data_IF_754511507964
#
_entry.id   IF_754511507964
#
_cell.length_a   1.000
_cell.length_b   1.000
_cell.length_c   1.000
_cell.angle_alpha   90.00
_cell.angle_beta   90.00
_cell.angle_gamma   90.00
#
_symmetry.space_group_name_H-M   'P 1'
#
loop_
_entity.id
_entity.type
_entity.pdbx_description
1 polymer ?
#
# COMPACT_ATOMS: atom_id res chain seq x y z
N UNK A 1 11.10 -27.49 -45.44
CA UNK A 1 11.03 -27.14 -44.33
C UNK A 1 12.67 -27.00 -43.74
N UNK A 2 13.09 -25.64 -43.54
CA UNK A 2 14.42 -25.16 -43.44
C UNK A 2 15.10 -25.49 -42.63
N UNK A 3 16.25 -26.22 -41.63
CA UNK A 3 16.92 -26.99 -40.99
C UNK A 3 17.09 -25.92 -39.56
N UNK A 4 17.38 -24.44 -40.26
CA UNK A 4 17.65 -23.25 -39.42
C UNK A 4 16.27 -22.80 -38.69
N UNK A 5 15.04 -22.95 -39.57
CA UNK A 5 14.12 -22.44 -38.95
C UNK A 5 13.49 -23.38 -37.60
N UNK A 6 13.77 -24.89 -37.15
CA UNK A 6 13.58 -25.85 -36.59
C UNK A 6 14.75 -25.23 -35.28
N UNK A 7 15.68 -24.66 -34.98
CA UNK A 7 16.74 -24.66 -34.12
C UNK A 7 16.29 -23.06 -33.57
N UNK A 8 15.82 -22.17 -34.22
CA UNK A 8 15.53 -20.87 -33.55
C UNK A 8 13.95 -21.11 -33.15
N UNK A 9 12.69 -21.90 -33.43
CA UNK A 9 11.70 -22.30 -33.04
C UNK A 9 12.36 -22.92 -31.42
N UNK A 10 13.18 -23.70 -31.74
CA UNK A 10 13.58 -24.54 -30.33
C UNK A 10 14.23 -23.77 -29.06
N UNK A 11 15.02 -23.05 -30.07
CA UNK A 11 15.80 -21.80 -29.15
C UNK A 11 14.55 -20.97 -28.28
N UNK A 12 13.57 -20.54 -29.03
CA UNK A 12 12.40 -19.25 -28.24
C UNK A 12 11.85 -20.47 -26.94
N UNK A 13 11.55 -21.53 -27.61
CA UNK A 13 10.62 -22.35 -26.45
C UNK A 13 11.90 -22.47 -25.90
N UNK A 14 12.80 -23.03 -25.07
CA UNK A 14 14.04 -23.10 -24.26
C UNK A 14 14.33 -21.67 -23.25
N UNK A 15 14.36 -20.69 -24.20
CA UNK A 15 14.08 -19.12 -23.51
C UNK A 15 13.05 -18.76 -22.63
N UNK A 16 11.66 -19.47 -23.09
CA UNK A 16 10.45 -19.17 -22.40
C UNK A 16 10.18 -19.88 -21.30
N UNK A 17 11.02 -21.17 -21.63
CA UNK A 17 10.95 -22.17 -20.36
C UNK A 17 11.69 -22.05 -19.31
N UNK A 18 12.88 -21.32 -19.24
CA UNK A 18 13.60 -20.78 -18.34
C UNK A 18 13.38 -19.86 -17.54
N UNK A 19 12.34 -18.70 -17.70
CA UNK A 19 11.61 -17.85 -17.34
C UNK A 19 10.34 -18.54 -16.81
N UNK A 20 9.62 -19.84 -16.80
CA UNK A 20 8.98 -19.95 -16.24
C UNK A 20 8.84 -20.86 -14.90
N UNK A 21 10.22 -21.60 -14.75
CA UNK A 21 10.84 -22.45 -13.87
C UNK A 21 11.35 -21.56 -13.06
N UNK A 22 11.33 -19.93 -12.47
CA UNK A 22 12.33 -19.46 -11.30
C UNK A 22 11.01 -19.18 -10.70
N UNK A 23 9.82 -19.28 -10.49
CA UNK A 23 8.71 -18.82 -9.92
C UNK A 23 8.05 -19.88 -9.30
N UNK A 24 8.97 -20.30 -8.44
CA UNK A 24 8.40 -21.24 -7.66
C UNK A 24 8.30 -20.49 -6.02
N UNK A 25 7.44 -20.56 -5.89
CA UNK A 25 6.66 -19.90 -4.24
C UNK A 25 7.95 -20.54 -3.47
N UNK A 26 8.88 -19.75 -2.97
CA UNK A 26 9.41 -19.94 -1.67
C UNK A 26 8.58 -19.42 -0.53
N UNK A 27 7.67 -20.47 0.00
CA UNK A 27 7.03 -20.41 1.30
C UNK A 27 7.93 -19.69 2.18
N UNK A 28 7.55 -18.28 2.58
CA UNK A 28 8.57 -17.38 3.36
C UNK A 28 9.04 -18.08 5.17
N UNK A 29 8.61 -19.62 5.29
CA UNK A 29 8.88 -20.47 6.21
C UNK A 29 10.25 -20.81 5.92
N UNK A 30 10.94 -21.25 5.32
CA UNK A 30 12.22 -21.56 5.29
C UNK A 30 13.52 -20.50 6.01
N UNK A 31 12.93 -19.80 6.12
CA UNK A 31 14.15 -18.32 6.26
C UNK A 31 13.60 -17.73 8.28
N UNK A 32 13.19 -18.60 8.93
CA UNK A 32 12.08 -18.24 10.12
C UNK A 32 12.82 -19.02 11.01
N UNK A 33 13.70 -18.36 12.34
CA UNK A 33 14.37 -18.34 13.49
C UNK A 33 13.16 -18.84 14.53
N UNK A 34 13.17 -19.67 15.33
CA UNK A 34 12.15 -19.62 16.28
C UNK A 34 12.91 -19.75 17.36
N UNK A 35 12.65 -18.37 17.88
CA UNK A 35 13.19 -18.08 19.27
C UNK A 35 11.72 -18.07 20.34
N UNK A 36 11.95 -18.57 21.61
CA UNK A 36 11.04 -18.85 22.78
C UNK A 36 11.22 -17.81 23.59
N UNK A 37 10.49 -16.53 24.09
CA UNK A 37 10.66 -15.91 24.85
C UNK A 37 9.26 -16.09 25.65
N UNK A 38 9.21 -16.18 26.99
CA UNK A 38 7.80 -16.21 27.78
C UNK A 38 6.82 -17.35 27.62
N UNK A 39 7.07 -18.44 26.97
CA UNK A 39 6.15 -19.49 26.43
C UNK A 39 5.14 -19.38 25.36
N UNK A 40 5.54 -17.83 24.68
CA UNK A 40 5.54 -17.89 23.54
C UNK A 40 6.67 -17.65 22.28
N UNK A 41 6.19 -18.79 21.13
CA UNK A 41 6.64 -19.39 20.09
C UNK A 41 6.71 -18.12 18.95
N UNK A 42 7.80 -17.18 19.17
CA UNK A 42 7.58 -16.04 17.75
C UNK A 42 8.54 -17.25 16.71
N UNK A 43 8.00 -16.84 15.80
CA UNK A 43 8.48 -17.42 14.54
C UNK A 43 9.01 -15.51 13.54
N UNK A 44 10.22 -15.78 13.82
CA UNK A 44 11.10 -14.75 13.13
C UNK A 44 11.47 -14.92 11.88
N UNK A 45 11.38 -14.32 10.13
CA UNK A 45 12.08 -14.27 9.22
C UNK A 45 12.94 -13.65 9.89
N UNK A 46 14.35 -13.80 9.12
CA UNK A 46 15.60 -12.93 9.46
C UNK A 46 15.14 -11.68 8.93
N UNK A 47 14.44 -11.01 7.69
CA UNK A 47 14.22 -9.81 7.20
C UNK A 47 12.45 -9.75 7.78
N UNK A 48 12.01 -9.13 9.20
CA UNK A 48 10.87 -8.76 9.59
C UNK A 48 10.71 -6.95 8.99
N UNK A 49 9.93 -6.87 8.08
CA UNK A 49 9.56 -5.27 7.25
C UNK A 49 9.31 -4.70 8.49
N UNK A 50 7.85 -5.27 9.18
CA UNK A 50 7.50 -4.63 9.79
C UNK A 50 8.22 -3.96 11.17
N UNK A 51 9.45 -4.85 11.64
CA UNK A 51 9.79 -4.75 12.93
C UNK A 51 11.17 -3.75 12.55
N UNK A 52 11.60 -3.60 11.63
CA UNK A 52 12.55 -2.69 11.18
C UNK A 52 12.62 -1.55 11.32
N UNK A 53 11.12 -1.05 10.28
CA UNK A 53 10.52 -0.33 10.34
C UNK A 53 9.22 0.49 11.68
N UNK A 54 9.49 -0.22 12.11
CA UNK A 54 8.85 0.13 13.86
C UNK A 54 9.69 0.54 14.52
N UNK A 55 10.94 -0.24 14.80
CA UNK A 55 12.26 0.24 14.87
C UNK A 55 12.51 1.50 14.74
N UNK A 56 12.98 1.78 13.52
CA UNK A 56 13.46 3.22 13.36
C UNK A 56 12.38 4.01 13.44
N UNK A 57 10.75 3.90 13.72
CA UNK A 57 10.13 4.68 13.99
C UNK A 57 9.95 5.26 15.38
N UNK A 58 10.40 4.08 16.23
CA UNK A 58 10.40 4.57 17.66
C UNK A 58 12.06 5.07 17.95
N UNK A 59 12.94 4.49 17.19
CA UNK A 59 14.03 5.71 17.57
C UNK A 59 13.81 7.03 16.86
N UNK A 60 13.35 7.43 15.96
CA UNK A 60 12.74 9.14 15.72
C UNK A 60 11.85 9.31 16.37
N UNK A 61 10.72 8.68 17.22
CA UNK A 61 10.22 9.54 17.78
C UNK A 61 10.16 10.52 18.53
N UNK A 62 11.56 10.81 19.30
CA UNK A 62 11.57 12.30 20.04
C UNK A 62 12.56 13.29 19.28
N UNK A 63 12.65 12.79 17.58
CA UNK A 63 13.13 13.76 16.74
C UNK A 63 12.49 15.18 16.55
N UNK A 64 13.37 16.20 16.62
CA UNK A 64 12.73 17.35 16.29
C UNK A 64 12.11 17.68 14.23
N UNK A 65 11.03 18.06 14.24
CA UNK A 65 10.19 17.98 13.06
C UNK A 65 11.62 18.45 12.01
N UNK A 66 12.47 19.76 12.25
CA UNK A 66 13.09 19.75 11.71
C UNK A 66 14.26 18.54 10.83
N UNK A 67 14.86 17.75 12.19
CA UNK A 67 15.74 16.74 11.64
C UNK A 67 15.07 15.59 10.40
N UNK A 68 14.13 15.52 11.01
CA UNK A 68 13.17 14.65 10.35
C UNK A 68 12.68 14.41 8.71
N UNK A 69 12.39 16.44 8.55
CA UNK A 69 12.51 16.48 7.21
C UNK A 69 13.63 16.66 6.50
N UNK A 70 14.91 17.03 7.42
CA UNK A 70 16.38 17.02 6.17
C UNK A 70 16.66 14.99 6.20
N UNK A 71 16.04 14.49 7.16
CA UNK A 71 15.96 13.02 6.91
C UNK A 71 15.16 12.64 5.52
N UNK A 72 14.14 13.07 5.22
CA UNK A 72 13.03 12.69 4.38
C UNK A 72 13.93 13.18 3.37
N UNK A 73 14.69 14.41 3.15
CA UNK A 73 15.51 14.93 2.16
C UNK A 73 16.61 13.97 1.69
N UNK A 74 17.05 13.19 3.06
CA UNK A 74 18.29 12.72 2.28
C UNK A 74 18.21 11.69 1.38
N UNK A 75 19.16 11.76 0.31
CA UNK A 75 18.53 10.45 -0.74
C UNK A 75 19.45 9.25 -0.49
N UNK A 76 20.35 9.69 0.26
CA UNK A 76 21.40 8.67 1.01
C UNK A 76 20.61 7.51 1.94
N UNK A 77 19.97 8.13 2.52
CA UNK A 77 18.97 6.84 3.62
C UNK A 77 18.55 5.53 2.58
N UNK A 78 18.44 4.73 3.70
CA UNK A 78 17.56 3.84 3.22
C UNK A 78 16.14 3.67 3.47
N UNK A 79 15.11 3.34 2.47
CA UNK A 79 13.85 3.40 2.69
C UNK A 79 13.31 3.20 3.89
N UNK A 80 13.49 2.23 4.67
CA UNK A 80 13.04 1.59 5.96
C UNK A 80 13.11 3.17 6.78
N UNK A 81 14.15 3.82 6.96
CA UNK A 81 14.72 5.00 7.64
C UNK A 81 13.75 6.05 7.08
N UNK A 82 14.02 6.45 5.92
CA UNK A 82 13.02 7.03 5.30
C UNK A 82 11.56 6.95 5.79
N UNK A 83 10.73 6.00 5.47
CA UNK A 83 9.47 5.81 5.51
C UNK A 83 8.97 6.22 7.26
N UNK A 84 10.07 5.15 7.93
CA UNK A 84 9.88 5.25 9.39
C UNK A 84 9.82 7.32 9.84
N UNK A 85 10.95 7.89 9.39
CA UNK A 85 10.98 9.48 9.37
C UNK A 85 9.46 10.25 9.04
N UNK A 86 9.58 9.89 7.63
CA UNK A 86 8.02 10.32 7.23
C UNK A 86 6.82 9.46 8.41
N UNK A 87 6.48 8.50 8.68
CA UNK A 87 5.80 7.59 9.68
C UNK A 87 5.67 8.91 10.67
N UNK A 88 7.21 9.23 11.60
CA UNK A 88 6.90 9.77 12.63
C UNK A 88 6.51 11.58 12.50
N UNK A 89 7.20 11.76 11.57
CA UNK A 89 6.42 13.16 10.85
C UNK A 89 4.58 13.23 10.97
N UNK A 90 4.91 12.48 10.08
CA UNK A 90 2.79 12.74 9.96
C UNK A 90 1.91 12.04 11.63
N UNK A 91 2.87 11.58 12.46
CA UNK A 91 1.93 11.21 13.59
C UNK A 91 2.07 12.13 14.60
N UNK A 92 3.47 13.07 14.73
CA UNK A 92 3.56 13.82 15.07
C UNK A 92 2.81 15.86 14.77
N UNK A 93 3.27 16.07 13.69
CA UNK A 93 3.27 17.31 12.89
C UNK A 93 2.31 17.49 11.88
N UNK A 94 1.83 16.38 11.51
CA UNK A 94 1.39 16.63 9.98
C UNK A 94 -0.12 17.78 10.59
N UNK A 95 -0.89 17.65 11.55
CA UNK A 95 -2.03 18.54 12.20
C UNK A 95 -1.64 19.67 12.51
N UNK A 96 -0.68 20.02 12.62
CA UNK A 96 -0.47 21.53 13.47
C UNK A 96 0.69 22.06 12.64
N UNK A 97 0.93 21.89 11.71
CA UNK A 97 1.57 22.52 10.51
C UNK A 97 1.17 23.87 10.24
N UNK A 98 2.02 25.31 10.63
CA UNK A 98 1.36 26.25 10.12
C UNK A 98 1.57 26.35 8.65
N UNK A 99 1.00 27.21 7.95
CA UNK A 99 1.19 27.67 6.16
C UNK A 99 2.30 27.61 5.85
N UNK A 100 3.55 28.25 6.33
CA UNK A 100 4.58 28.36 5.35
C UNK A 100 5.45 26.77 5.69
N UNK A 101 5.18 26.24 7.00
CA UNK A 101 6.06 25.25 7.43
C UNK A 101 5.21 23.48 6.49
N UNK A 102 3.79 23.56 6.40
CA UNK A 102 3.10 22.87 5.27
C UNK A 102 3.69 23.12 4.05
N UNK A 103 4.27 24.35 3.34
CA UNK A 103 4.57 24.53 1.71
C UNK A 103 5.69 23.60 1.68
N UNK A 104 6.34 23.92 2.58
CA UNK A 104 8.38 23.82 2.37
C UNK A 104 8.51 22.26 3.09
N UNK A 105 7.35 21.03 4.07
CA UNK A 105 6.89 19.67 4.16
C UNK A 105 6.44 19.16 2.71
N UNK A 106 5.77 19.85 2.22
CA UNK A 106 4.78 19.23 0.78
C UNK A 106 5.32 19.51 -0.20
N UNK A 107 6.56 20.20 -0.37
CA UNK A 107 7.59 20.07 -1.27
C UNK A 107 8.53 19.14 -1.19
N UNK A 108 8.83 18.86 -0.35
CA UNK A 108 10.11 17.54 0.20
C UNK A 108 9.65 16.30 0.04
N UNK A 109 7.91 16.55 0.37
CA UNK A 109 7.13 14.78 0.41
C UNK A 109 6.96 14.77 -1.11
N UNK A 110 6.25 15.72 -1.95
CA UNK A 110 6.73 15.41 -2.98
C UNK A 110 7.42 15.18 -4.20
N UNK A 111 8.45 15.74 -3.88
CA UNK A 111 9.75 15.83 -4.62
C UNK A 111 10.08 14.33 -3.88
N UNK A 112 10.36 13.67 -2.79
CA UNK A 112 10.62 12.30 -2.31
C UNK A 112 9.81 11.53 -3.34
N UNK A 113 8.42 11.49 -3.17
CA UNK A 113 7.29 10.56 -4.13
C UNK A 113 7.51 9.86 -5.74
N UNK A 114 8.03 11.37 -5.63
CA UNK A 114 8.58 11.46 -7.25
C UNK A 114 9.95 10.69 -7.82
N UNK A 115 10.52 10.42 -6.72
CA UNK A 115 12.07 10.00 -6.69
C UNK A 115 12.04 8.41 -6.63
N UNK A 116 11.16 7.89 -5.40
CA UNK A 116 11.02 6.89 -4.55
C UNK A 116 10.70 5.56 -5.15
N UNK A 117 11.14 4.92 -5.46
CA UNK A 117 10.80 3.24 -5.79
C UNK A 117 9.96 2.15 -4.78
N UNK A 118 10.44 2.86 -3.26
CA UNK A 118 10.32 1.66 -2.49
C UNK A 118 8.38 2.06 -2.18
N UNK A 119 7.65 1.06 -1.77
CA UNK A 119 6.39 0.65 -1.62
C UNK A 119 6.09 1.74 -0.34
N UNK A 120 6.88 1.45 0.79
CA UNK A 120 6.76 1.91 2.02
C UNK A 120 7.16 3.10 1.95
N UNK A 121 7.95 3.74 1.49
CA UNK A 121 7.79 5.44 1.74
C UNK A 121 6.75 6.43 0.81
N UNK A 122 6.37 5.81 -0.56
CA UNK A 122 5.21 5.75 -1.52
C UNK A 122 4.20 5.57 -0.33
N UNK A 123 4.23 5.21 0.55
CA UNK A 123 2.53 4.74 1.25
C UNK A 123 2.28 5.71 2.39
N UNK A 124 3.72 6.02 3.14
CA UNK A 124 3.93 6.60 4.30
C UNK A 124 3.25 8.21 3.93
N UNK A 125 4.16 8.34 2.76
CA UNK A 125 3.87 9.80 2.21
C UNK A 125 2.66 10.28 1.40
N UNK A 126 2.30 9.53 0.61
CA UNK A 126 0.66 9.48 0.34
C UNK A 126 -0.24 9.48 1.08
N UNK A 127 -0.35 8.95 2.75
CA UNK A 127 -0.77 9.25 3.80
C UNK A 127 -1.01 10.44 4.45
N UNK A 128 0.48 10.94 4.68
CA UNK A 128 1.24 12.29 4.99
C UNK A 128 0.57 13.42 4.23
N UNK A 129 0.79 13.39 2.70
CA UNK A 129 0.06 14.60 1.86
C UNK A 129 -1.48 14.66 2.29
N UNK A 130 -2.26 13.18 2.62
CA UNK A 130 -3.87 13.23 2.93
C UNK A 130 -4.23 13.78 3.92
N UNK A 131 -3.34 13.88 5.30
CA UNK A 131 -3.55 14.41 6.24
C UNK A 131 -3.45 15.58 6.33
N UNK A 132 -1.75 15.83 5.90
CA UNK A 132 -2.04 17.76 6.07
C UNK A 132 -2.65 18.57 5.22
N UNK A 133 -3.33 18.31 4.15
CA UNK A 133 -4.55 18.78 3.02
C UNK A 133 -5.20 17.76 2.56
N UNK A 134 -5.58 17.48 2.65
CA UNK A 134 -6.93 16.40 2.43
C UNK A 134 -7.70 17.49 0.79
N UNK A 135 -8.16 18.33 0.96
CA UNK A 135 -8.90 18.47 -0.22
C UNK A 135 -7.63 18.76 -1.09
N UNK A 136 -6.43 18.78 -1.16
CA UNK A 136 -5.55 19.07 -2.46
C UNK A 136 -5.39 17.46 -2.68
N UNK A 137 -5.05 16.38 -1.88
CA UNK A 137 -4.28 15.50 -2.00
C UNK A 137 -5.07 14.18 -2.55
N UNK A 138 -6.26 14.10 -1.56
CA UNK A 138 -7.25 13.13 -1.52
C UNK A 138 -7.60 12.65 -2.83
N UNK A 139 -7.69 13.39 -4.17
CA UNK A 139 -8.13 12.76 -5.08
C UNK A 139 -6.71 12.59 -6.16
N UNK A 140 -5.72 13.02 -5.28
CA UNK A 140 -4.40 12.25 -6.61
C UNK A 140 -4.38 11.47 -6.04
N UNK A 141 -4.13 10.90 -4.26
CA UNK A 141 -3.00 10.36 -3.33
C UNK A 141 -3.99 8.62 -3.26
N UNK A 142 -4.94 9.07 -2.76
CA UNK A 142 -6.04 7.84 -2.36
C UNK A 142 -6.39 6.94 -3.79
N UNK A 143 -6.42 7.01 -5.06
CA UNK A 143 -6.17 6.02 -6.03
C UNK A 143 -5.01 4.92 -5.88
N UNK A 144 -3.59 5.70 -5.87
CA UNK A 144 -2.31 4.76 -5.67
C UNK A 144 -2.63 4.01 -4.41
N UNK A 145 -3.05 4.80 -3.38
CA UNK A 145 -2.82 4.13 -1.81
C UNK A 145 -3.95 3.00 -1.82
N UNK A 146 -4.85 2.87 -2.49
CA UNK A 146 -5.64 1.62 -2.86
C UNK A 146 -5.48 0.27 -3.74
N UNK A 147 -4.25 1.44 -4.68
CA UNK A 147 -3.87 0.00 -5.56
C UNK A 147 -2.39 -0.87 -4.84
N UNK A 148 -1.68 -0.02 -3.26
CA UNK A 148 -1.31 -0.77 -2.66
C UNK A 148 -2.09 -1.85 -1.60
N UNK A 149 -3.34 -2.12 -1.77
CA UNK A 149 -3.96 -2.98 -1.15
C UNK A 149 -4.15 -4.62 -2.07
N UNK A 150 -3.30 -4.56 -3.11
CA UNK A 150 -2.81 -5.50 -4.00
C UNK A 150 -1.26 -5.99 -4.14
N UNK A 151 -0.62 -5.08 -3.53
CA UNK A 151 1.04 -5.55 -3.20
C UNK A 151 1.50 -7.05 -2.56
N UNK A 152 2.61 -7.43 -3.19
CA UNK A 152 2.56 -8.90 -3.05
C UNK A 152 3.07 -9.40 -1.45
N UNK A 153 4.05 -7.94 -0.66
CA UNK A 153 4.06 -7.59 0.31
C UNK A 153 3.23 -7.68 0.91
N UNK A 154 2.53 -8.07 2.25
CA UNK A 154 1.68 -7.95 3.27
C UNK A 154 1.78 -7.41 4.29
N UNK A 155 3.03 -6.64 4.57
CA UNK A 155 3.30 -5.26 5.17
C UNK A 155 2.84 -4.04 4.79
N UNK A 156 2.97 -3.76 3.39
CA UNK A 156 2.98 -2.76 2.09
C UNK A 156 1.30 -2.90 2.50
N UNK A 157 0.72 -3.56 2.33
CA UNK A 157 -0.86 -4.14 1.84
C UNK A 157 -1.43 -3.45 3.49
N UNK A 158 -1.12 -4.12 4.01
CA UNK A 158 -1.56 -3.40 5.92
C UNK A 158 -1.34 -2.37 6.35
N UNK A 159 0.22 -1.10 5.81
CA UNK A 159 0.02 -0.23 5.99
C UNK A 159 -0.84 0.17 5.35
N UNK A 160 -1.11 -0.01 4.16
CA UNK A 160 -1.84 1.19 3.32
C UNK A 160 -3.13 0.89 3.53
N UNK A 161 -3.77 -0.44 3.60
CA UNK A 161 -5.13 -0.19 4.87
C UNK A 161 -5.11 0.16 5.82
N UNK A 162 -4.13 0.31 6.61
CA UNK A 162 -4.32 1.36 8.15
C UNK A 162 -4.35 2.49 7.85
N UNK A 163 -3.62 3.01 6.80
CA UNK A 163 -4.22 4.77 6.63
C UNK A 163 -5.21 4.81 5.65
N UNK A 164 -5.10 3.68 4.96
CA UNK A 164 -6.85 4.35 4.50
C UNK A 164 -7.64 4.22 5.86
N UNK A 165 -8.11 3.59 6.56
CA UNK A 165 -8.99 3.23 8.02
C UNK A 165 -8.73 4.64 7.96
N UNK A 166 -7.60 5.51 8.64
CA UNK A 166 -7.60 6.03 9.81
C UNK A 166 -8.06 7.51 8.48
N UNK A 167 -7.64 7.88 7.23
CA UNK A 167 -8.10 8.47 6.65
C UNK A 167 -9.74 8.68 6.53
N UNK A 168 -10.42 7.36 6.66
CA UNK A 168 -11.84 6.85 6.17
C UNK A 168 -12.28 7.48 7.79
N UNK A 169 -11.91 7.24 8.77
CA UNK A 169 -12.94 7.27 10.44
C UNK A 169 -12.57 9.07 9.93
N UNK A 170 -11.33 9.51 9.83
CA UNK A 170 -11.56 10.93 10.30
C UNK A 170 -12.23 11.83 9.38
N UNK A 171 -13.10 11.31 8.33
CA UNK A 171 -13.66 12.04 7.03
C UNK A 171 -15.43 10.93 7.45
N UNK A 172 -16.03 12.01 8.32
CA UNK A 172 -17.22 11.34 8.20
C UNK A 172 -18.33 12.31 7.30
N UNK A 173 -19.27 11.21 6.55
CA UNK A 173 -20.00 11.88 5.52
C UNK A 173 -19.52 12.73 4.44
N UNK A 174 -18.34 12.05 3.80
CA UNK A 174 -18.20 12.88 2.84
C UNK A 174 -18.21 12.39 1.29
N UNK A 175 -19.26 12.17 0.65
CA UNK A 175 -19.72 12.18 -0.55
C UNK A 175 -18.50 12.13 -1.71
N UNK A 176 -17.68 13.12 -1.96
CA UNK A 176 -17.35 13.59 -3.23
C UNK A 176 -15.63 12.51 -2.62
N UNK A 177 -15.44 12.42 -1.48
CA UNK A 177 -14.72 11.35 -1.18
C UNK A 177 -14.44 10.08 -1.27
N UNK A 178 -15.55 9.59 -0.66
CA UNK A 178 -16.34 8.03 -1.15
C UNK A 178 -16.73 7.90 -2.65
N UNK A 179 -16.88 8.39 -3.30
CA UNK A 179 -17.18 8.52 -4.91
C UNK A 179 -16.13 8.69 -5.35
N UNK A 180 -14.60 8.92 -5.11
CA UNK A 180 -13.58 8.70 -5.34
C UNK A 180 -12.94 7.34 -5.11
N UNK A 181 -13.20 6.88 -3.67
CA UNK A 181 -12.76 5.54 -3.55
C UNK A 181 -13.75 4.34 -4.14
N UNK A 182 -14.75 4.46 -4.11
CA UNK A 182 -16.31 4.01 -5.17
C UNK A 182 -15.87 3.97 -6.76
N UNK A 183 -15.91 4.83 -6.88
CA UNK A 183 -15.43 4.69 -8.80
C UNK A 183 -13.69 4.06 -9.03
N UNK A 184 -12.71 4.68 -8.08
CA UNK A 184 -11.22 3.49 -8.00
C UNK A 184 -11.38 1.52 -7.71
N UNK A 185 -12.44 1.41 -6.46
CA UNK A 185 -12.44 0.13 -6.24
C UNK A 185 -13.81 -0.72 -7.48
N UNK A 186 -14.27 0.29 -7.92
CA UNK A 186 -15.28 -0.46 -8.84
C UNK A 186 -14.56 -0.64 -9.73
N UNK A 187 -13.38 0.27 -10.58
CA UNK A 187 -12.50 -0.19 -11.57
C UNK A 187 -11.56 -1.49 -11.23
N UNK A 188 -11.35 -1.33 -10.92
CA UNK A 188 -9.95 -2.10 -9.99
C UNK A 188 -10.93 -3.93 -9.83
N UNK A 189 -11.97 -3.94 -9.21
CA UNK A 189 -13.00 -4.98 -9.11
C UNK A 189 -13.34 -5.73 -10.53
N UNK A 190 -13.74 -4.83 -11.41
CA UNK A 190 -14.28 -5.11 -12.60
C UNK A 190 -13.65 -5.85 -13.36
N UNK A 191 -12.33 -5.27 -13.03
CA UNK A 191 -10.98 -5.76 -13.98
C UNK A 191 -10.70 -7.26 -13.82
N UNK A 192 -11.16 -7.75 -12.25
CA UNK A 192 -10.77 -9.06 -11.65
C UNK A 192 -12.00 -9.48 -11.55
N UNK A 193 -13.14 -9.35 -12.48
CA UNK A 193 -14.25 -9.92 -11.92
C UNK A 193 -14.76 -11.41 -12.56
N UNK A 194 -13.88 -11.81 -13.17
CA UNK A 194 -13.48 -13.48 -13.97
C UNK A 194 -13.12 -14.02 -13.15
N UNK A 195 -12.03 -13.19 -11.97
CA UNK A 195 -11.08 -13.75 -10.83
C UNK A 195 -12.14 -14.12 -9.59
N UNK A 196 -12.91 -13.44 -9.65
CA UNK A 196 -14.01 -13.11 -8.43
C UNK A 196 -14.92 -14.15 -8.46
N UNK A 197 -15.55 -14.74 -9.89
CA UNK A 197 -16.57 -15.49 -10.39
C UNK A 197 -16.28 -17.18 -9.15
N UNK A 198 -14.67 -16.98 -9.12
CA UNK A 198 -14.96 -18.44 -8.61
C UNK A 198 -14.27 -18.33 -7.02
N UNK A 199 -14.32 -17.25 -6.68
CA UNK A 199 -14.30 -17.03 -5.11
C UNK A 199 -15.56 -17.22 -4.21
N UNK A 200 -15.36 -18.55 -3.36
CA UNK A 200 -16.80 -18.69 -2.39
C UNK A 200 -16.25 -17.29 -1.09
N UNK A 201 -14.59 -17.67 -0.53
CA UNK A 201 -14.68 -16.50 0.59
C UNK A 201 -13.76 -15.50 0.41
N UNK A 202 -13.78 -14.19 0.71
CA UNK A 202 -12.74 -13.28 0.10
C UNK A 202 -11.69 -13.61 1.01
N UNK A 203 -10.45 -13.72 0.33
CA UNK A 203 -9.40 -13.56 0.99
C UNK A 203 -8.94 -12.08 1.41
N UNK A 204 -7.59 -12.00 2.77
CA UNK A 204 -7.87 -10.62 3.17
C UNK A 204 -7.37 -9.29 2.74
N UNK A 205 -6.46 -9.23 1.29
CA UNK A 205 -6.29 -8.82 0.37
C UNK A 205 -8.05 -7.91 -0.31
N UNK A 206 -8.53 -9.26 -0.81
CA UNK A 206 -9.98 -8.76 -1.10
C UNK A 206 -10.93 -8.10 0.12
N UNK A 207 -11.02 -9.06 1.39
CA UNK A 207 -11.69 -8.66 2.64
C UNK A 207 -11.31 -6.78 2.89
N UNK A 208 -10.09 -6.38 2.80
CA UNK A 208 -9.87 -4.99 3.00
C UNK A 208 -10.50 -3.93 2.07
N UNK A 209 -10.20 -4.28 0.39
CA UNK A 209 -10.98 -3.74 -0.26
C UNK A 209 -12.43 -3.64 -0.36
N UNK A 210 -13.46 -4.96 0.36
CA UNK A 210 -14.86 -5.17 0.35
C UNK A 210 -15.24 -4.13 1.64
N UNK A 211 -14.22 -3.91 3.15
CA UNK A 211 -14.72 -3.31 3.67
C UNK A 211 -14.60 -1.54 3.24
N UNK A 212 -13.67 -1.14 2.33
CA UNK A 212 -13.63 -0.06 1.82
C UNK A 212 -14.80 0.38 1.21
N UNK A 213 -15.21 -0.36 0.26
CA UNK A 213 -16.32 -0.38 -0.48
C UNK A 213 -17.44 -0.30 0.55
N UNK A 214 -17.79 -1.36 1.06
CA UNK A 214 -18.50 -1.14 1.74
C UNK A 214 -18.98 0.26 3.11
N UNK A 215 -17.90 1.04 3.21
CA UNK A 215 -17.99 2.13 3.50
C UNK A 215 -18.07 3.12 2.78
N UNK A 216 -17.61 3.12 0.93
CA UNK A 216 -18.55 4.22 0.55
C UNK A 216 -19.37 4.07 -0.37
N UNK A 217 -20.35 2.85 -0.44
CA UNK A 217 -21.47 2.61 -0.20
C UNK A 217 -22.41 2.73 0.72
N UNK A 218 -21.74 3.09 1.79
CA UNK A 218 -22.85 3.57 3.23
C UNK A 218 -22.76 4.85 3.07
N UNK A 219 -22.00 5.73 2.76
CA UNK A 219 -21.53 7.37 2.50
C UNK A 219 -22.71 7.52 1.46
N UNK A 220 -22.42 6.84 0.19
CA UNK A 220 -23.56 7.55 -1.11
C UNK A 220 -24.56 6.96 -1.10
N UNK A 221 -24.76 5.83 -0.36
CA UNK A 221 -26.64 5.19 -0.81
C UNK A 221 -26.37 4.08 -1.06
N UNK A 222 -27.66 3.04 -1.06
CA UNK A 222 -27.55 1.67 -1.66
C UNK A 222 -27.96 1.63 -3.22
N UNK A 223 -28.11 3.10 -3.93
CA UNK A 223 -28.20 2.75 -5.56
C UNK A 223 -26.92 2.43 -6.15
N UNK A 224 -25.78 2.58 -5.58
CA UNK A 224 -24.33 2.69 -6.69
C UNK A 224 -24.26 1.08 -6.20
N UNK A 225 -24.87 0.05 -5.52
CA UNK A 225 -25.00 -1.21 -5.70
C UNK A 225 -25.17 -1.41 -7.40
N UNK A 226 -26.33 -0.74 -8.04
CA UNK A 226 -26.33 -1.38 -9.26
C UNK A 226 -25.63 -1.29 -10.14
N UNK A 227 -24.31 -0.48 -9.86
CA UNK A 227 -22.96 -0.07 -10.69
C UNK A 227 -22.17 -1.04 -10.56
N UNK A 228 -21.87 -2.01 -9.69
CA UNK A 228 -20.96 -3.01 -9.20
C UNK A 228 -21.08 -4.42 -10.04
N UNK A 229 -20.51 -5.28 -10.54
CA UNK A 229 -20.28 -6.37 -10.99
C UNK A 229 -21.44 -7.63 -9.93
N UNK A 230 -22.28 -7.83 -10.61
CA UNK A 230 -22.77 -9.09 -10.02
C UNK A 230 -21.79 -10.16 -8.98
N UNK A 231 -20.74 -10.46 -9.74
CA UNK A 231 -19.60 -11.17 -8.43
C UNK A 231 -19.19 -10.48 -7.65
N UNK A 232 -19.38 -9.17 -7.31
CA UNK A 232 -19.10 -8.07 -6.56
C UNK A 232 -19.77 -8.31 -5.70
N UNK A 233 -20.89 -8.49 -5.81
CA UNK A 233 -22.34 -7.83 -5.25
C UNK A 233 -22.63 -9.55 -4.31
N UNK A 234 -22.33 -10.74 -4.74
CA UNK A 234 -22.22 -12.21 -4.00
C UNK A 234 -21.28 -12.21 -2.84
N UNK A 235 -20.47 -11.17 -2.57
CA UNK A 235 -18.88 -11.17 -1.63
C UNK A 235 -19.49 -9.88 -0.74
N UNK A 236 -20.56 -9.31 -1.30
CA UNK A 236 -20.61 -8.11 -0.22
C UNK A 236 -21.57 -8.36 1.06
#
# INVERSE_FOLDING_TARGET
MNKKHLTYLLALLVLTSATAAFCQDIEPNELSGKIITEGKTVTYSVFDDRMLLDGYAQKYSALPQEILIEMIKDDTLNSYKIAAAVRVFNNNFSNELVSREKKIAEKFLLRRLSRTESPFVQVEIMFALCRMDRYRYFNSMIPPLIQKLNHYNSIVNELASSSLDTLIKEGSNRSREARIVFNTLRKILFLSRKRLEKVTAPDPKLSRKLKLLRWSIKVLGTQELKRLPKEVLNLL
#
